data_IF_108467480501
#
_entry.id   IF_108467480501
#
_cell.length_a   1.000
_cell.length_b   1.000
_cell.length_c   1.000
_cell.angle_alpha   90.00
_cell.angle_beta   90.00
_cell.angle_gamma   90.00
#
_symmetry.space_group_name_H-M   'P 1'
#
loop_
_entity.id
_entity.type
_entity.pdbx_description
1 polymer ?
#
# COMPACT_ATOMS: atom_id res chain seq x y z
N UNK A 1 2.78 1.09 14.40
CA UNK A 1 0.88 0.51 14.65
C UNK A 1 1.77 -1.02 14.34
N UNK A 2 0.13 -2.09 14.05
CA UNK A 2 0.36 -3.34 13.83
C UNK A 2 -0.49 -3.19 12.53
N UNK A 3 -1.07 -4.35 12.11
CA UNK A 3 -1.89 -4.46 11.22
C UNK A 3 -3.52 -4.69 12.15
N UNK A 4 -3.30 -5.02 13.37
CA UNK A 4 -4.61 -4.88 14.22
C UNK A 4 -5.46 -2.96 14.50
N UNK A 5 -3.90 -2.52 14.26
CA UNK A 5 -4.39 -0.93 14.51
C UNK A 5 -4.94 -0.42 12.93
N UNK A 6 -4.50 -0.85 11.86
CA UNK A 6 -5.24 -0.53 10.82
C UNK A 6 -6.40 -1.27 10.75
N UNK A 7 -6.60 -2.85 11.01
CA UNK A 7 -7.84 -3.08 10.68
C UNK A 7 -8.56 -2.49 11.59
N UNK A 8 -8.60 -2.16 12.70
CA UNK A 8 -9.75 -1.43 13.46
C UNK A 8 -9.85 0.26 13.02
N UNK A 9 -8.63 1.19 12.29
CA UNK A 9 -9.08 2.08 11.49
C UNK A 9 -9.95 2.01 10.45
N UNK A 10 -9.64 1.28 9.73
CA UNK A 10 -10.92 0.39 8.26
C UNK A 10 -12.17 0.43 9.32
N UNK A 11 -12.32 -0.41 9.88
CA UNK A 11 -13.45 -0.48 10.80
C UNK A 11 -14.12 0.73 11.24
N UNK A 12 -13.15 1.68 11.38
CA UNK A 12 -13.66 2.70 12.74
C UNK A 12 -14.24 3.83 11.34
N UNK A 13 -13.38 4.03 10.31
CA UNK A 13 -13.67 4.86 9.14
C UNK A 13 -14.50 4.65 8.09
N UNK A 14 -15.15 2.67 8.18
CA UNK A 14 -15.72 2.00 7.30
C UNK A 14 -15.33 2.19 5.77
N UNK A 15 -13.99 2.55 5.61
CA UNK A 15 -13.16 3.02 4.71
C UNK A 15 -11.85 1.52 4.45
N UNK A 16 -11.48 1.04 3.54
CA UNK A 16 -10.58 -0.04 3.61
C UNK A 16 -9.69 0.61 2.33
N UNK A 17 -9.43 1.61 2.30
CA UNK A 17 -8.16 2.19 1.47
C UNK A 17 -7.50 3.08 1.94
N UNK A 18 -6.12 3.14 1.13
CA UNK A 18 -5.23 4.55 1.33
C UNK A 18 -4.93 5.25 0.12
N UNK A 19 -4.28 6.36 0.25
CA UNK A 19 -3.45 6.83 -0.75
C UNK A 19 -2.46 7.12 -0.37
N UNK A 20 -2.04 6.84 -1.98
CA UNK A 20 -0.64 6.50 -2.35
C UNK A 20 -0.21 8.22 -2.55
N UNK A 21 0.72 8.32 -1.69
CA UNK A 21 1.63 10.33 -2.24
C UNK A 21 2.80 9.12 -2.91
N UNK A 22 2.80 9.04 -3.59
CA UNK A 22 4.24 9.11 -4.49
C UNK A 22 4.05 9.98 -6.17
N UNK A 23 4.14 11.50 -5.49
CA UNK A 23 4.32 13.10 -6.35
C UNK A 23 4.75 12.47 -7.66
N UNK A 24 3.94 12.81 -8.52
CA UNK A 24 5.21 13.18 -10.26
C UNK A 24 4.67 14.87 -10.36
N UNK A 25 5.77 15.10 -11.44
CA UNK A 25 5.41 16.66 -11.88
C UNK A 25 4.25 17.31 -12.13
N UNK A 26 3.21 16.41 -12.41
CA UNK A 26 2.00 17.04 -12.81
C UNK A 26 1.05 16.67 -11.97
N UNK A 27 1.23 16.25 -10.71
CA UNK A 27 0.19 16.39 -9.88
C UNK A 27 -0.01 17.63 -8.84
N UNK A 28 1.06 18.13 -8.45
CA UNK A 28 1.20 19.06 -7.88
C UNK A 28 0.59 19.98 -8.50
N UNK A 29 -0.36 21.15 -8.02
CA UNK A 29 -1.22 22.54 -8.27
C UNK A 29 0.16 23.56 -9.18
N UNK A 30 -0.20 24.10 -9.69
CA UNK A 30 0.43 25.06 -10.31
C UNK A 30 1.28 26.51 -9.50
N UNK A 31 1.72 26.79 -9.06
CA UNK A 31 2.21 27.61 -7.53
C UNK A 31 2.32 27.22 -7.00
N UNK A 32 1.96 25.89 -5.99
CA UNK A 32 2.40 25.19 -4.84
C UNK A 32 3.33 24.59 -4.42
N UNK A 33 4.23 24.52 -3.71
CA UNK A 33 5.06 23.46 -3.07
C UNK A 33 4.46 22.51 -2.76
N UNK A 34 4.90 21.55 -3.21
CA UNK A 34 5.04 20.02 -2.91
C UNK A 34 4.55 19.29 -1.41
N UNK A 35 5.55 20.00 -0.65
CA UNK A 35 5.20 19.97 0.85
C UNK A 35 4.09 20.36 1.31
N UNK A 36 3.49 21.38 1.02
CA UNK A 36 2.80 22.40 1.59
C UNK A 36 1.36 21.74 0.93
N UNK A 37 1.11 21.03 0.09
CA UNK A 37 0.08 20.65 -1.45
C UNK A 37 -0.64 19.33 -0.44
N UNK A 38 0.71 18.28 -0.18
CA UNK A 38 0.64 17.12 0.18
C UNK A 38 0.79 17.00 1.97
N UNK A 39 1.36 17.69 2.56
CA UNK A 39 0.84 18.30 4.15
C UNK A 39 -0.38 18.63 4.09
N UNK A 40 -1.54 19.98 3.47
CA UNK A 40 -2.87 20.51 3.26
C UNK A 40 -3.60 18.70 2.90
N UNK A 41 -3.51 18.30 2.04
CA UNK A 41 -4.01 16.99 1.21
C UNK A 41 -4.44 15.84 2.73
N UNK A 42 -3.07 16.01 3.45
CA UNK A 42 -2.90 14.87 4.88
C UNK A 42 -4.14 15.03 5.63
N UNK A 43 -4.07 16.66 5.80
CA UNK A 43 -5.28 17.15 7.13
C UNK A 43 -6.61 17.18 6.51
N UNK A 44 -6.85 17.27 5.03
CA UNK A 44 -8.50 17.29 4.39
C UNK A 44 -8.89 15.83 4.55
N UNK A 45 -7.70 14.96 4.20
CA UNK A 45 -7.84 13.15 4.11
C UNK A 45 -8.09 12.62 5.84
N UNK A 46 -7.42 13.48 6.75
CA UNK A 46 -7.34 12.54 8.15
C UNK A 46 -8.38 11.94 8.51
N UNK A 47 -10.06 12.17 8.21
CA UNK A 47 -11.51 11.86 8.94
C UNK A 47 -11.80 10.81 7.97
N UNK A 48 -11.01 10.27 6.73
CA UNK A 48 -11.69 9.60 5.82
C UNK A 48 -10.87 8.39 5.58
N UNK A 49 -9.73 8.64 5.35
CA UNK A 49 -8.42 7.82 5.23
C UNK A 49 -7.83 6.94 6.39
N UNK A 50 -7.80 5.58 6.28
CA UNK A 50 -7.12 5.41 7.47
C UNK A 50 -5.67 5.12 7.53
N UNK A 51 -5.21 5.19 5.84
CA UNK A 51 -3.54 4.55 5.71
C UNK A 51 -3.03 5.02 4.87
N UNK A 52 -2.11 5.37 4.69
CA UNK A 52 -0.90 6.09 3.65
C UNK A 52 0.05 5.49 3.33
N UNK A 53 0.39 5.73 1.48
CA UNK A 53 1.81 5.28 1.46
C UNK A 53 2.33 5.75 0.79
N UNK A 54 3.63 6.01 1.03
CA UNK A 54 4.86 6.72 0.86
C UNK A 54 6.16 6.54 -0.19
N UNK A 55 6.11 6.60 -1.35
CA UNK A 55 6.94 6.24 -2.09
C UNK A 55 8.31 7.66 -2.13
N UNK A 56 9.33 7.12 -1.06
CA UNK A 56 10.48 8.38 -1.61
C UNK A 56 11.08 8.32 -2.61
N UNK A 57 10.76 7.14 -3.71
CA UNK A 57 11.54 7.24 -5.22
C UNK A 57 10.93 8.52 -5.75
N UNK A 58 9.51 8.00 -5.82
CA UNK A 58 8.75 8.93 -6.51
C UNK A 58 9.49 10.49 -6.22
N UNK A 59 9.18 11.36 -5.26
CA UNK A 59 9.36 12.51 -4.52
C UNK A 59 10.87 12.54 -4.97
N UNK A 60 11.59 11.64 -4.87
CA UNK A 60 13.14 12.33 -5.67
C UNK A 60 13.40 12.23 -7.29
N UNK A 61 12.42 11.14 -7.81
CA UNK A 61 12.81 11.57 -9.48
C UNK A 61 11.77 12.79 -9.73
N UNK A 62 10.39 13.28 -8.89
CA UNK A 62 9.65 14.61 -9.09
C UNK A 62 10.37 16.02 -8.82
N UNK A 63 11.89 15.62 -8.06
CA UNK A 63 12.58 16.65 -8.20
C UNK A 63 11.90 17.46 -6.72
N UNK A 64 11.50 16.64 -5.55
CA UNK A 64 10.45 17.48 -4.65
C UNK A 64 10.99 16.74 -3.40
N UNK A 65 12.42 16.03 -3.43
CA UNK A 65 12.77 15.30 -2.59
C UNK A 65 12.46 15.98 -0.80
N UNK A 66 12.64 17.09 -0.62
CA UNK A 66 12.56 18.04 0.38
C UNK A 66 11.29 17.79 1.29
N UNK A 67 10.31 17.67 0.20
CA UNK A 67 8.77 17.40 0.66
C UNK A 67 8.71 16.30 1.74
N UNK A 68 9.52 15.08 1.28
CA UNK A 68 9.17 13.64 1.89
C UNK A 68 9.24 13.44 3.27
N UNK A 69 10.26 13.73 3.94
CA UNK A 69 10.68 13.94 5.30
C UNK A 69 9.14 14.80 6.40
N UNK A 70 8.87 16.26 5.96
CA UNK A 70 8.11 16.58 6.15
C UNK A 70 6.50 16.29 5.71
N UNK A 71 6.37 15.49 5.07
CA UNK A 71 5.41 14.89 4.57
C UNK A 71 4.66 12.97 5.54
N UNK A 72 5.91 12.82 5.81
CA UNK A 72 5.96 11.30 6.05
C UNK A 72 5.72 11.74 7.75
N UNK A 73 6.40 12.91 8.41
CA UNK A 73 6.43 13.31 9.77
C UNK A 73 4.97 13.79 9.89
N UNK A 74 3.99 14.44 9.39
CA UNK A 74 2.43 15.15 8.95
C UNK A 74 1.87 13.78 8.89
N UNK A 75 1.97 12.84 7.97
CA UNK A 75 1.08 11.66 8.23
C UNK A 75 1.31 11.20 9.64
N UNK A 76 2.56 10.66 10.32
CA UNK A 76 2.06 10.29 11.38
C UNK A 76 1.44 11.35 12.75
N UNK A 77 1.97 12.29 12.88
CA UNK A 77 1.17 13.68 13.25
C UNK A 77 -0.30 13.14 13.31
N UNK A 78 -0.90 12.97 12.39
CA UNK A 78 -2.03 13.20 12.02
C UNK A 78 -2.76 11.56 12.72
N UNK A 79 -1.96 10.97 12.93
CA UNK A 79 -2.39 9.36 13.52
C UNK A 79 -2.75 8.40 11.98
N UNK A 80 -2.28 8.81 11.01
CA UNK A 80 -3.03 7.74 9.66
C UNK A 80 -1.30 5.86 10.13
N UNK A 81 -1.98 5.20 9.28
CA UNK A 81 -1.44 3.93 9.42
C UNK A 81 -0.06 4.15 8.32
N UNK A 82 0.84 4.38 8.73
CA UNK A 82 1.88 4.98 7.12
C UNK A 82 3.01 3.86 6.94
N UNK A 83 2.47 3.30 5.49
CA UNK A 83 3.37 2.72 4.59
C UNK A 83 4.36 2.93 3.84
N UNK A 84 5.48 2.74 4.07
CA UNK A 84 7.19 3.04 3.41
C UNK A 84 6.87 2.43 1.81
N UNK A 85 6.99 2.46 0.87
CA UNK A 85 7.35 1.77 -0.23
C UNK A 85 8.39 1.75 -0.33
N UNK A 86 8.87 0.41 -0.39
CA UNK A 86 10.54 -0.14 -0.77
C UNK A 86 10.68 -1.12 -1.53
N UNK A 87 10.19 -0.89 -2.48
CA UNK A 87 9.69 -2.03 -3.44
C UNK A 87 11.27 -2.62 -4.87
N UNK A 88 12.39 -1.82 -3.85
CA UNK A 88 13.73 -2.15 -4.31
C UNK A 88 13.62 -3.77 -4.34
N UNK A 89 14.81 -4.06 -5.39
CA UNK A 89 15.67 -5.61 -5.71
C UNK A 89 16.52 -5.19 -5.09
N UNK A 90 17.12 -5.89 -3.77
CA UNK A 90 17.97 -5.66 -2.96
C UNK A 90 18.69 -7.15 -2.73
N UNK A 91 19.79 -6.78 -2.81
CA UNK A 91 20.81 -8.12 -2.35
C UNK A 91 20.16 -8.30 -0.85
N UNK A 92 20.68 -9.64 0.34
CA UNK A 92 20.75 -9.86 1.43
C UNK A 92 21.53 -8.51 1.94
N UNK A 93 22.88 -8.34 2.27
CA UNK A 93 23.69 -7.51 2.91
C UNK A 93 22.72 -6.24 2.70
N UNK A 94 22.44 -5.51 1.69
CA UNK A 94 21.45 -4.13 1.20
C UNK A 94 20.62 -4.71 1.77
N UNK A 95 19.65 -5.46 1.81
CA UNK A 95 18.06 -5.50 2.23
C UNK A 95 18.69 -5.68 4.10
N UNK A 96 19.55 -6.06 4.50
CA UNK A 96 19.95 -5.80 6.03
C UNK A 96 20.30 -4.84 6.10
N UNK A 97 21.04 -3.68 5.93
CA UNK A 97 21.27 -2.24 6.05
C UNK A 97 19.76 -1.99 5.77
N UNK A 98 19.31 -1.59 4.79
CA UNK A 98 17.98 -0.56 4.28
C UNK A 98 17.00 -1.24 5.36
N UNK A 99 16.95 -2.50 5.82
CA UNK A 99 16.21 -2.43 7.34
C UNK A 99 16.25 -2.35 8.65
N UNK A 100 17.82 -2.19 8.73
CA UNK A 100 17.96 -1.56 10.14
C UNK A 100 18.08 -0.10 10.33
N UNK A 101 18.20 0.41 9.30
CA UNK A 101 18.25 1.94 9.01
C UNK A 101 16.75 2.41 8.73
N UNK A 102 15.42 1.85 8.53
CA UNK A 102 14.49 2.11 8.34
C UNK A 102 14.07 1.61 9.56
N UNK A 103 13.84 0.63 9.57
CA UNK A 103 12.63 -0.17 10.93
C UNK A 103 13.34 -0.23 11.89
N UNK A 104 15.12 0.07 12.56
CA UNK A 104 15.45 0.08 14.05
C UNK A 104 15.50 1.51 14.04
N UNK A 105 16.54 2.02 13.32
CA UNK A 105 17.40 3.24 13.65
C UNK A 105 16.20 4.56 12.96
N UNK A 106 14.93 4.06 12.86
CA UNK A 106 14.06 4.82 12.57
C UNK A 106 14.05 6.06 11.75
N UNK A 107 15.42 5.61 10.72
CA UNK A 107 15.32 7.16 9.84
C UNK A 107 14.22 7.41 8.96
N UNK A 108 13.26 6.95 8.87
CA UNK A 108 11.83 6.72 8.27
C UNK A 108 10.73 6.67 8.88
N UNK A 109 10.34 6.98 9.79
CA UNK A 109 9.28 6.05 10.73
C UNK A 109 8.15 6.09 10.07
N UNK A 110 8.10 4.13 9.94
CA UNK A 110 6.80 3.88 9.46
C UNK A 110 6.26 2.79 10.42
N UNK A 111 4.82 2.42 9.56
CA UNK A 111 3.97 1.14 10.73
C UNK A 111 4.26 0.10 9.73
N UNK A 112 4.75 0.58 8.48
CA UNK A 112 4.80 -0.56 7.86
C UNK A 112 5.89 -0.60 6.41
N UNK A 113 6.91 -1.64 6.09
CA UNK A 113 7.16 -1.47 4.48
C UNK A 113 6.85 -2.28 3.43
N UNK A 114 6.78 -2.05 2.30
CA UNK A 114 6.63 -3.14 1.10
C UNK A 114 8.37 -2.83 0.77
N UNK A 115 8.00 -4.19 0.43
CA UNK A 115 9.40 -4.55 -0.56
C UNK A 115 9.16 -5.48 -1.39
N UNK A 116 10.37 -5.78 -2.06
CA UNK A 116 10.29 -6.49 -3.64
C UNK A 116 10.23 -8.24 -2.76
N UNK A 117 9.42 -9.31 -3.54
CA UNK A 117 9.50 -10.54 -2.66
C UNK A 117 10.58 -11.48 -3.88
N UNK A 118 10.84 -10.78 -5.11
CA UNK A 118 11.76 -11.69 -5.65
C UNK A 118 13.18 -11.88 -5.66
N UNK A 119 13.43 -11.10 -4.83
CA UNK A 119 15.08 -11.33 -4.35
C UNK A 119 15.00 -12.66 -3.35
N UNK A 120 13.80 -13.13 -2.99
CA UNK A 120 13.79 -14.47 -1.89
C UNK A 120 13.73 -14.26 -0.97
N UNK A 121 13.82 -15.81 0.34
CA UNK A 121 13.75 -15.72 1.42
C UNK A 121 15.22 -15.17 1.91
N UNK A 122 15.91 -14.92 1.77
CA UNK A 122 17.26 -14.35 1.97
C UNK A 122 17.19 -13.17 2.18
N UNK A 123 16.47 -11.90 1.45
CA UNK A 123 16.57 -10.24 1.26
C UNK A 123 15.06 -10.15 2.65
N UNK A 124 14.10 -10.88 1.82
CA UNK A 124 12.92 -11.17 2.97
C UNK A 124 13.27 -11.04 4.21
N UNK A 125 14.08 -12.03 4.68
CA UNK A 125 14.34 -12.15 6.10
C UNK A 125 14.42 -11.13 7.33
N UNK A 126 15.43 -10.54 6.58
CA UNK A 126 15.90 -9.19 7.25
C UNK A 126 14.89 -8.20 7.75
N UNK A 127 14.42 -7.83 6.90
CA UNK A 127 13.23 -6.94 7.05
C UNK A 127 11.91 -7.58 8.08
N UNK A 128 11.69 -8.34 7.80
CA UNK A 128 10.75 -9.40 8.68
C UNK A 128 11.39 -9.34 10.27
N UNK A 129 12.75 -9.92 10.61
CA UNK A 129 13.29 -9.98 11.58
C UNK A 129 13.70 -7.97 12.29
N UNK A 130 13.73 -7.29 11.34
CA UNK A 130 13.63 -5.72 11.58
C UNK A 130 12.82 -5.39 12.35
N UNK A 131 11.42 -5.88 11.58
CA UNK A 131 10.32 -5.75 11.83
C UNK A 131 9.92 -5.59 13.14
N UNK A 132 9.75 -6.83 13.58
CA UNK A 132 9.86 -7.27 14.95
C UNK A 132 8.02 -7.71 15.34
N UNK A 133 7.84 -7.08 16.42
CA UNK A 133 6.52 -7.60 16.91
C UNK A 133 5.85 -6.29 16.36
N UNK A 134 6.27 -5.02 16.34
CA UNK A 134 5.35 -3.43 16.58
C UNK A 134 5.46 -3.31 14.72
N UNK A 135 5.96 -3.74 14.02
CA UNK A 135 5.50 -3.15 12.53
C UNK A 135 5.03 -4.54 11.50
N UNK A 136 4.43 -4.26 10.23
CA UNK A 136 4.21 -4.65 9.50
C UNK A 136 5.15 -5.02 8.18
N UNK A 137 5.46 -5.77 7.22
CA UNK A 137 5.83 -6.47 5.98
C UNK A 137 4.74 -6.75 4.99
N UNK A 138 4.79 -6.00 3.72
CA UNK A 138 4.01 -6.41 2.46
C UNK A 138 5.01 -6.73 1.76
N UNK A 139 5.22 -8.07 1.29
CA UNK A 139 6.13 -8.31 0.27
C UNK A 139 5.33 -8.26 -1.49
N UNK A 140 5.90 -7.49 -2.24
CA UNK A 140 5.18 -7.66 -3.56
C UNK A 140 5.31 -9.18 -4.26
N UNK A 141 3.94 -8.99 -4.45
CA UNK A 141 4.42 -10.92 -5.35
C UNK A 141 3.70 -10.59 -7.07
N UNK A 142 3.17 -9.66 -6.90
CA UNK A 142 1.95 -9.51 -8.26
C UNK A 142 1.71 -7.91 -8.22
N UNK A 143 2.42 -7.29 -9.68
CA UNK A 143 2.50 -5.81 -10.00
C UNK A 143 1.01 -5.90 -10.37
N UNK A 144 0.40 -4.20 -10.53
CA UNK A 144 -0.76 -3.90 -11.27
C UNK A 144 -0.97 -3.84 -12.66
N UNK A 145 0.14 -3.72 -13.09
CA UNK A 145 0.78 -3.38 -14.90
C UNK A 145 0.10 -5.19 -15.41
N UNK A 146 -0.40 -4.41 -16.86
CA UNK A 146 -0.89 -5.90 -17.75
C UNK A 146 0.31 -6.59 -17.60
N UNK A 147 1.47 -6.30 -18.08
CA UNK A 147 2.54 -7.11 -18.74
C UNK A 147 3.42 -7.82 -17.51
N UNK A 148 2.45 -7.56 -16.07
CA UNK A 148 2.99 -8.55 -15.25
C UNK A 148 2.53 -10.09 -15.50
N UNK A 149 1.79 -9.50 -15.89
CA UNK A 149 1.24 -11.55 -16.62
C UNK A 149 2.10 -12.23 -17.53
N UNK A 150 3.34 -11.54 -17.70
CA UNK A 150 4.16 -11.82 -19.03
C UNK A 150 5.53 -13.05 -18.15
N UNK A 151 5.65 -12.55 -16.88
CA UNK A 151 6.10 -13.07 -15.82
C UNK A 151 5.86 -13.78 -14.91
N UNK A 152 4.82 -13.01 -14.04
CA UNK A 152 4.06 -13.61 -12.48
C UNK A 152 3.37 -14.34 -13.05
N UNK A 153 2.60 -15.11 -14.14
CA UNK A 153 1.26 -15.84 -14.62
C UNK A 153 2.26 -16.69 -15.18
N UNK A 154 3.39 -17.12 -15.13
CA UNK A 154 3.84 -17.87 -16.10
C UNK A 154 3.91 -19.10 -15.12
N UNK A 155 3.67 -20.25 -15.46
CA UNK A 155 3.47 -21.62 -14.68
C UNK A 155 4.56 -22.56 -14.21
N UNK A 156 5.31 -22.47 -13.12
CA UNK A 156 6.25 -23.64 -12.57
C UNK A 156 6.01 -24.28 -11.90
N UNK A 157 6.33 -25.60 -11.75
CA UNK A 157 5.81 -26.87 -10.86
C UNK A 157 4.42 -26.63 -10.64
N UNK A 158 3.01 -26.77 -11.37
CA UNK A 158 1.84 -26.71 -11.32
C UNK A 158 1.52 -25.74 -10.59
N UNK A 159 2.01 -24.30 -10.16
CA UNK A 159 1.80 -23.33 -9.81
C UNK A 159 2.21 -21.87 -10.48
N UNK A 160 1.59 -20.76 -10.17
CA UNK A 160 2.01 -19.40 -11.02
C UNK A 160 3.05 -18.72 -9.86
N UNK A 161 4.01 -18.50 -10.89
CA UNK A 161 4.96 -18.00 -10.60
C UNK A 161 4.70 -16.63 -9.03
N UNK A 162 3.64 -15.62 -9.28
CA UNK A 162 3.10 -15.10 -8.27
C UNK A 162 2.76 -15.67 -6.86
N UNK A 163 2.26 -16.83 -7.16
CA UNK A 163 1.61 -17.68 -6.11
C UNK A 163 2.93 -18.95 -5.52
N UNK A 164 4.24 -18.93 -6.22
CA UNK A 164 4.98 -19.24 -5.83
C UNK A 164 5.99 -18.23 -4.70
N UNK A 165 5.67 -16.89 -5.04
CA UNK A 165 6.04 -15.83 -4.01
C UNK A 165 5.63 -15.98 -2.84
N UNK A 166 3.94 -15.81 -3.08
CA UNK A 166 3.46 -15.96 -1.97
C UNK A 166 3.48 -16.80 -1.08
N UNK A 167 3.74 -18.07 -1.19
CA UNK A 167 4.31 -19.13 -0.65
C UNK A 167 5.37 -19.15 0.11
N UNK A 168 6.37 -18.69 0.18
CA UNK A 168 7.70 -18.01 0.43
C UNK A 168 6.56 -17.91 1.58
N UNK A 169 6.41 -15.83 1.57
CA UNK A 169 6.10 -15.27 2.62
C UNK A 169 4.80 -15.81 3.44
N UNK A 170 4.30 -16.93 3.19
CA UNK A 170 3.32 -17.56 4.05
C UNK A 170 3.80 -18.42 5.11
N UNK A 171 4.90 -19.05 4.56
CA UNK A 171 5.70 -19.82 5.13
C UNK A 171 6.58 -19.06 6.21
N UNK A 172 7.20 -18.26 5.99
CA UNK A 172 7.71 -17.03 6.70
C UNK A 172 6.81 -16.73 8.00
N UNK A 173 5.81 -16.06 7.60
CA UNK A 173 5.11 -15.95 8.32
C UNK A 173 3.93 -16.46 9.62
N UNK A 174 4.50 -17.81 9.66
CA UNK A 174 3.95 -18.95 10.53
C UNK A 174 4.28 -18.17 11.62
N UNK A 175 3.48 -17.98 12.72
CA UNK A 175 3.45 -17.63 13.92
C UNK A 175 3.75 -15.53 14.53
N UNK A 176 3.42 -15.70 13.06
CA UNK A 176 3.33 -13.76 13.25
C UNK A 176 1.88 -13.75 13.07
N UNK A 177 1.10 -14.20 13.72
CA UNK A 177 -0.22 -13.70 13.23
C UNK A 177 -0.56 -13.01 14.96
N UNK A 178 -1.55 -11.75 14.21
CA UNK A 178 -2.33 -11.03 15.32
C UNK A 178 -3.70 -11.48 15.74
N UNK A 179 -4.13 -10.32 16.51
CA UNK A 179 -5.38 -10.49 17.13
C UNK A 179 -7.02 -10.24 16.00
N UNK A 180 -6.42 -9.34 14.93
CA UNK A 180 -7.89 -9.63 13.85
C UNK A 180 -7.42 -10.58 13.11
N UNK A 181 -6.85 -11.60 13.37
CA UNK A 181 -6.67 -13.40 12.33
C UNK A 181 -5.75 -13.26 11.53
N UNK A 182 -5.01 -11.67 11.21
CA UNK A 182 -3.60 -11.86 9.77
C UNK A 182 -2.62 -11.64 10.45
N UNK A 183 -1.47 -12.05 9.47
CA UNK A 183 -0.37 -12.16 9.52
C UNK A 183 0.25 -10.58 9.53
N UNK A 184 1.37 -10.06 10.11
CA UNK A 184 2.21 -9.30 10.08
C UNK A 184 2.89 -9.47 8.98
N UNK A 185 3.16 -10.37 8.56
CA UNK A 185 4.19 -10.66 6.57
C UNK A 185 2.97 -10.81 6.10
N UNK A 186 2.94 -10.28 5.14
CA UNK A 186 1.94 -10.16 4.35
C UNK A 186 2.30 -9.90 3.02
N UNK A 187 1.09 -9.84 1.55
CA UNK A 187 1.61 -9.56 0.40
C UNK A 187 0.90 -8.14 -0.05
N UNK A 188 1.59 -7.56 -1.30
CA UNK A 188 0.99 -6.73 -1.57
C UNK A 188 1.29 -6.92 -3.67
N UNK A 189 -0.36 -7.44 -3.97
CA UNK A 189 -1.06 -7.34 -5.61
C UNK A 189 -1.57 -6.56 -6.14
N UNK A 190 -1.89 -6.51 -7.10
CA UNK A 190 -2.30 -5.38 -8.15
C UNK A 190 -3.39 -5.94 -8.40
N UNK A 191 -4.63 -4.97 -8.44
CA UNK A 191 -5.94 -4.89 -9.02
C UNK A 191 -6.70 -5.69 -10.26
N UNK A 192 -5.30 -5.68 -11.23
CA UNK A 192 -5.12 -5.95 -12.49
C UNK A 192 -6.27 -7.14 -13.10
N UNK A 193 -6.07 -7.51 -12.28
CA UNK A 193 -6.78 -9.16 -12.65
C UNK A 193 -7.28 -9.62 -11.27
N UNK A 194 -8.60 -9.81 -10.98
CA UNK A 194 -9.38 -10.37 -9.68
C UNK A 194 -9.31 -11.90 -9.59
N UNK A 195 -9.13 -12.59 -10.93
CA UNK A 195 -8.88 -14.02 -10.33
C UNK A 195 -7.35 -13.92 -9.28
N UNK A 196 -6.38 -13.07 -9.79
CA UNK A 196 -5.41 -13.85 -9.11
C UNK A 196 -5.44 -13.22 -7.13
N UNK A 197 -6.19 -11.99 -7.25
CA UNK A 197 -6.79 -11.83 -5.81
C UNK A 197 -7.38 -12.31 -5.48
N UNK A 198 -8.33 -13.17 -6.24
CA UNK A 198 -9.17 -14.24 -5.20
C UNK A 198 -8.50 -15.84 -5.39
N UNK A 199 -7.49 -16.29 -5.69
CA UNK A 199 -6.83 -17.01 -5.49
C UNK A 199 -5.66 -16.91 -4.57
N UNK A 200 -5.32 -15.71 -4.34
CA UNK A 200 -4.69 -15.30 -3.32
C UNK A 200 -5.26 -15.43 -2.08
N UNK A 201 -6.51 -14.90 -1.83
CA UNK A 201 -7.19 -14.85 -0.64
C UNK A 201 -7.80 -16.65 -0.56
N UNK A 202 -8.24 -17.39 -1.34
CA UNK A 202 -8.55 -18.35 -0.78
C UNK A 202 -8.03 -19.41 -0.64
N UNK A 203 -6.42 -19.18 -1.20
CA UNK A 203 -5.10 -20.21 -0.35
C UNK A 203 -4.82 -19.60 0.35
N UNK A 204 -4.66 -18.70 1.08
CA UNK A 204 -4.36 -17.41 2.24
C UNK A 204 -5.26 -16.79 2.76
N UNK A 205 -5.95 -17.95 3.45
CA UNK A 205 -6.99 -17.13 4.22
C UNK A 205 -6.66 -16.17 5.82
N UNK A 206 -5.45 -16.20 6.30
CA UNK A 206 -4.45 -15.13 6.94
C UNK A 206 -3.79 -14.50 6.47
N UNK A 207 -3.47 -14.78 5.31
CA UNK A 207 -2.66 -13.20 4.73
C UNK A 207 -3.18 -11.98 4.63
N UNK A 208 -2.97 -10.84 5.16
CA UNK A 208 -3.16 -9.36 4.65
C UNK A 208 -2.98 -9.44 2.98
N UNK A 209 -3.69 -8.60 2.47
CA UNK A 209 -3.30 -8.05 1.13
C UNK A 209 -3.94 -6.81 0.62
N UNK A 210 -2.49 -6.27 0.73
CA UNK A 210 -1.88 -4.76 -0.01
C UNK A 210 -2.62 -4.76 -1.45
N UNK A 211 -3.86 -4.37 -1.63
CA UNK A 211 -4.02 -4.41 -3.13
C UNK A 211 -3.89 -3.25 -3.27
N UNK A 212 -2.71 -2.73 -4.97
CA UNK A 212 -2.26 -1.79 -5.73
C UNK A 212 -2.62 -1.68 -6.94
N UNK A 213 -2.64 -0.23 -7.07
CA UNK A 213 -2.81 0.19 -8.87
C UNK A 213 -4.47 0.44 -8.94
N UNK A 214 -5.54 0.74 -8.15
CA UNK A 214 -6.51 0.87 -8.36
C UNK A 214 -6.82 2.38 -9.37
N UNK A 215 -6.04 3.20 -9.70
CA UNK A 215 -5.66 3.79 -10.73
C UNK A 215 -5.71 3.60 -11.95
N UNK A 216 -4.75 2.09 -12.36
CA UNK A 216 -3.96 1.60 -12.97
C UNK A 216 -5.18 1.44 -14.37
N UNK A 217 -4.92 1.51 -15.08
CA UNK A 217 -5.75 0.76 -16.51
C UNK A 217 -5.77 -0.65 -16.04
N UNK A 218 -7.33 -0.86 -16.51
CA UNK A 218 -7.74 -2.06 -16.65
C UNK A 218 -7.97 -2.69 -15.22
N UNK A 219 -7.49 -2.02 -13.71
CA UNK A 219 -7.13 -1.96 -12.60
C UNK A 219 -9.16 -1.63 -12.22
N UNK A 220 -9.36 -2.27 -10.93
CA UNK A 220 -11.43 -1.45 -10.88
C UNK A 220 -11.45 -2.13 -9.02
N UNK A 221 -12.68 -1.62 -8.40
CA UNK A 221 -12.77 -1.50 -7.09
C UNK A 221 -13.38 -3.63 -6.73
N UNK A 222 -14.16 -3.48 -8.21
CA UNK A 222 -14.55 -5.24 -8.73
C UNK A 222 -13.57 -6.23 -8.23
N UNK A 223 -12.79 -6.30 -8.81
CA UNK A 223 -10.79 -6.51 -9.10
C UNK A 223 -10.39 -7.00 -7.52
N UNK A 224 -10.45 -5.72 -7.18
CA UNK A 224 -9.99 -5.42 -5.93
C UNK A 224 -11.00 -5.90 -4.76
N UNK A 225 -11.85 -6.77 -5.04
CA UNK A 225 -13.13 -6.77 -3.86
C UNK A 225 -12.65 -8.08 -3.64
N UNK A 226 -11.92 -9.12 -4.50
CA UNK A 226 -11.58 -10.41 -4.38
C UNK A 226 -10.54 -10.43 -2.96
N UNK A 227 -10.12 -9.92 -2.65
CA UNK A 227 -9.02 -9.51 -1.84
C UNK A 227 -9.62 -9.91 -0.67
N UNK A 228 -10.82 -9.48 -0.07
CA UNK A 228 -11.35 -9.52 1.06
C UNK A 228 -11.80 -11.07 1.80
N UNK A 229 -12.16 -10.47 2.71
CA UNK A 229 -12.85 -11.92 3.48
C UNK A 229 -14.13 -11.72 3.65
N UNK A 230 -15.37 -12.32 3.85
CA UNK A 230 -16.63 -12.03 4.05
C UNK A 230 -16.77 -11.12 5.25
N UNK A 231 -16.49 -10.73 5.86
CA UNK A 231 -16.30 -9.43 6.74
C UNK A 231 -16.30 -8.31 6.46
N UNK A 232 -15.39 -7.86 5.35
CA UNK A 232 -14.59 -7.31 4.47
C UNK A 232 -13.74 -6.82 5.38
N UNK A 233 -13.10 -7.92 5.75
CA UNK A 233 -11.90 -7.30 6.63
C UNK A 233 -10.25 -8.28 5.35
N UNK A 234 -9.35 -8.18 5.97
CA UNK A 234 -8.10 -8.79 5.55
C UNK A 234 -7.65 -8.28 4.06
N UNK A 235 -7.85 -7.08 3.67
CA UNK A 235 -7.35 -6.28 2.91
C UNK A 235 -7.16 -4.86 2.57
N UNK A 236 -6.60 -3.96 2.09
CA UNK A 236 -6.53 -2.39 1.56
C UNK A 236 -6.14 -2.46 0.70
N UNK A 237 -6.93 -1.14 -0.03
CA UNK A 237 -7.08 -1.23 -1.70
C UNK A 237 -5.83 0.56 -1.39
N UNK A 238 -5.33 0.61 -2.50
CA UNK A 238 -4.15 1.50 -2.82
C UNK A 238 -4.67 2.47 -3.86
N UNK A 239 -4.88 3.96 -3.93
CA UNK A 239 -5.23 4.68 -4.79
C UNK A 239 -4.34 6.08 -4.53
N UNK A 240 -3.52 6.37 -5.43
CA UNK A 240 -3.00 7.75 -5.21
C UNK A 240 -3.04 8.83 -6.66
N UNK A 241 -3.26 8.75 -7.90
CA UNK A 241 -2.99 9.16 -8.84
C UNK A 241 -4.46 10.32 -8.65
N UNK A 242 -5.34 9.17 -8.92
CA UNK A 242 -6.96 10.00 -9.41
C UNK A 242 -7.22 11.18 -7.90
N UNK A 243 -6.69 10.77 -7.02
CA UNK A 243 -6.98 11.83 -5.41
C UNK A 243 -5.69 12.68 -5.60
N UNK A 244 -4.52 12.50 -5.61
CA UNK A 244 -3.65 13.75 -5.29
C UNK A 244 -3.83 14.18 -6.86
N UNK A 245 -3.96 14.36 -8.18
CA UNK A 245 -3.90 14.94 -9.35
C UNK A 245 -5.91 15.22 -9.51
N UNK A 246 -6.62 15.20 -8.26
CA UNK A 246 -7.85 15.25 -8.86
C UNK A 246 -8.28 16.71 -9.17
N UNK A 247 -7.55 17.58 -8.22
CA UNK A 247 -7.61 18.97 -8.98
C UNK A 247 -7.94 19.33 -11.07
N UNK A 248 -7.03 18.10 -11.38
CA UNK A 248 -7.41 18.33 -13.01
C UNK A 248 -8.59 18.21 -13.67
N UNK A 249 -9.35 17.55 -13.11
CA UNK A 249 -10.56 17.21 -13.60
C UNK A 249 -11.51 18.23 -12.67
N UNK A 250 -11.26 19.16 -12.55
CA UNK A 250 -12.00 20.52 -11.82
C UNK A 250 -12.01 21.44 -13.06
N UNK A 251 -12.49 21.98 -13.88
CA UNK A 251 -12.07 23.15 -14.44
C UNK A 251 -12.30 24.41 -13.50
N UNK A 252 -11.26 25.26 -13.60
CA UNK A 252 -10.53 26.42 -12.63
C UNK A 252 -10.81 25.88 -11.31
N UNK A 253 -10.49 24.96 -10.66
CA UNK A 253 -10.50 24.04 -9.54
C UNK A 253 -9.42 25.25 -8.40
N UNK A 254 -10.40 25.95 -7.74
CA UNK A 254 -9.93 27.01 -6.97
C UNK A 254 -9.34 26.47 -5.53
N UNK A 255 -9.59 25.35 -5.28
CA UNK A 255 -9.82 24.20 -3.57
C UNK A 255 -9.22 23.01 -4.19
N UNK A 256 -7.83 22.58 -4.52
CA UNK A 256 -6.90 21.39 -4.99
C UNK A 256 -7.20 20.25 -3.52
N UNK A 257 -7.22 20.56 -2.49
CA UNK A 257 -7.32 20.08 -1.06
C UNK A 257 -8.93 19.20 -1.44
N UNK A 258 -10.44 20.15 -1.52
CA UNK A 258 -11.43 19.10 -1.52
C UNK A 258 -11.74 18.88 -2.72
N UNK A 259 -11.28 19.27 -4.27
CA UNK A 259 -11.30 17.94 -5.21
C UNK A 259 -10.61 16.73 -4.97
N UNK A 260 -9.71 16.67 -3.95
CA UNK A 260 -9.00 15.47 -3.45
C UNK A 260 -9.45 15.13 -2.68
N UNK A 261 -10.60 15.61 -1.50
CA UNK A 261 -11.29 14.61 -0.58
C UNK A 261 -12.53 14.08 -1.59
N UNK A 262 -12.78 15.03 -1.89
CA UNK A 262 -14.20 14.49 -2.92
C UNK A 262 -13.74 12.79 -3.69
N UNK A 263 -12.60 13.17 -4.09
CA UNK A 263 -11.85 11.82 -5.68
C UNK A 263 -11.79 10.54 -4.27
N UNK A 264 -11.05 10.93 -3.12
CA UNK A 264 -10.81 9.78 -2.32
C UNK A 264 -12.70 9.24 -1.51
N UNK A 265 -13.46 9.86 -1.14
CA UNK A 265 -14.80 9.56 -0.59
C UNK A 265 -15.14 8.71 -2.22
N UNK A 266 -15.31 8.92 -4.00
CA UNK A 266 -15.21 8.42 -5.14
C UNK A 266 -14.92 6.91 -4.99
N UNK A 267 -13.35 7.02 -4.32
CA UNK A 267 -12.97 5.68 -4.66
C UNK A 267 -13.63 4.66 -3.40
N UNK A 268 -13.53 5.60 -1.79
CA UNK A 268 -14.74 4.76 -0.37
C UNK A 268 -15.64 4.18 -1.40
N UNK A 269 -16.68 5.16 -1.62
CA UNK A 269 -17.94 4.62 -2.55
C UNK A 269 -17.64 3.30 -3.41
N UNK A 270 -16.72 3.64 -4.39
CA UNK A 270 -16.41 2.39 -5.52
C UNK A 270 -15.78 1.01 -5.11
N UNK A 271 -15.14 1.34 -3.93
CA UNK A 271 -15.26 -0.09 -3.38
C UNK A 271 -15.99 -0.73 -1.97
N UNK A 272 -16.63 0.11 -1.24
CA UNK A 272 -17.64 -0.46 -0.45
C UNK A 272 -18.96 -0.87 -1.42
N UNK A 273 -19.21 -0.60 -2.51
CA UNK A 273 -20.41 -0.59 -3.19
C UNK A 273 -19.75 -2.27 -3.43
N UNK A 274 -19.07 -3.26 -2.88
CA UNK A 274 -18.35 -4.66 -3.50
C UNK A 274 -17.68 -5.50 -1.91
N UNK A 275 -17.37 -4.43 -1.24
CA UNK A 275 -17.16 -5.20 0.50
C UNK A 275 -18.16 -3.89 1.25
N UNK A 276 -18.79 -4.72 2.01
CA UNK A 276 -19.35 -4.53 3.17
C UNK A 276 -18.28 -4.66 4.48
N UNK A 277 -17.70 -3.73 4.91
CA UNK A 277 -16.85 -3.33 6.27
C UNK A 277 -17.28 -3.50 7.57
N UNK A 278 -17.10 -4.84 8.39
CA UNK A 278 -18.37 -5.03 9.39
C UNK A 278 -16.92 -4.71 10.85
#
# INVERSE_FOLDING_TARGET
MSIDALQNKIRKKKNPSAVVLAPNRGMIPEGMEAGEYLCSLLAGLKDLIPAVRLDPAAFWISGCADAFVPVLEKARELGYYVILDWTRMEHPEEAKESAQRILKEECWPCDAVVINGYAGTDSVKHWFKAAGKTRDVYVLVKTANKSGTEIQDLQTGGRFVYTAAADLVSRMGDGAMERCGYSRLAVMAGAYNGASLKTLREKYPKMFLLVDGLDESGCNARNASFAFDRLGHGALVCGGMSIVGAWKEVENCDDPVAAAVEAAERMKRNVTRYVTVL
#
